data_IF_719112424033
#
_entry.id   IF_719112424033
#
_cell.length_a   1.000
_cell.length_b   1.000
_cell.length_c   1.000
_cell.angle_alpha   90.00
_cell.angle_beta   90.00
_cell.angle_gamma   90.00
#
_symmetry.space_group_name_H-M   'P 1'
#
loop_
_entity.id
_entity.type
_entity.pdbx_description
1 polymer ?
#
# COMPACT_ATOMS: atom_id res chain seq x y z
N UNK A 1 -2.04 -3.08 -18.20
CA UNK A 1 -2.91 -2.43 -17.67
C UNK A 1 -4.06 -3.06 -16.83
N UNK A 2 -4.45 -1.83 -15.77
CA UNK A 2 -5.74 -2.59 -14.75
C UNK A 2 -5.17 -2.83 -13.96
N UNK A 3 -3.30 -2.65 -13.22
CA UNK A 3 -3.23 -3.21 -12.19
C UNK A 3 -2.65 -2.21 -11.43
N UNK A 4 -3.47 -2.26 -9.97
CA UNK A 4 -3.35 -1.23 -8.97
C UNK A 4 -3.26 -1.07 -7.63
N UNK A 5 -3.36 -2.46 -7.43
CA UNK A 5 -2.92 -2.98 -5.75
C UNK A 5 -1.43 -2.84 -5.66
N UNK A 6 -1.11 -2.08 -4.59
CA UNK A 6 -0.07 -1.86 -3.94
C UNK A 6 1.30 -2.71 -3.90
N UNK A 7 1.21 -4.44 -3.56
CA UNK A 7 1.81 -5.48 -3.42
C UNK A 7 2.07 -5.58 -5.73
N UNK A 8 1.33 -5.61 -6.15
CA UNK A 8 1.14 -6.32 -7.47
C UNK A 8 2.48 -4.95 -8.25
N UNK A 9 2.20 -4.00 -8.31
CA UNK A 9 3.01 -2.59 -8.54
C UNK A 9 4.37 -3.57 -8.17
N UNK A 10 4.92 -3.74 -6.61
CA UNK A 10 6.29 -4.27 -7.08
C UNK A 10 6.73 -5.45 -7.21
N UNK A 11 5.71 -6.11 -7.52
CA UNK A 11 5.56 -7.58 -7.84
C UNK A 11 6.15 -7.48 -9.94
N UNK A 12 5.37 -6.80 -10.16
CA UNK A 12 5.32 -6.46 -11.60
C UNK A 12 6.34 -5.54 -12.02
N UNK A 13 7.15 -4.75 -11.06
CA UNK A 13 8.04 -3.90 -11.67
C UNK A 13 9.42 -5.12 -11.57
N UNK A 14 9.40 -5.57 -10.55
CA UNK A 14 10.52 -6.88 -10.67
C UNK A 14 10.62 -7.45 -11.48
N UNK A 15 9.30 -7.42 -12.32
CA UNK A 15 9.29 -8.64 -13.31
C UNK A 15 9.65 -8.01 -14.72
N UNK A 16 9.95 -6.41 -14.55
CA UNK A 16 10.08 -5.58 -15.88
C UNK A 16 8.84 -4.70 -16.31
N UNK A 17 7.60 -4.66 -15.31
CA UNK A 17 6.82 -3.49 -15.97
C UNK A 17 7.32 -2.05 -16.12
N UNK A 18 6.75 -1.51 -16.66
CA UNK A 18 7.29 -0.07 -16.33
C UNK A 18 6.03 1.12 -16.27
N UNK A 19 4.93 0.89 -16.74
CA UNK A 19 3.46 1.60 -16.74
C UNK A 19 2.91 0.76 -16.26
N UNK A 20 1.63 1.56 -15.28
CA UNK A 20 0.48 1.02 -14.58
C UNK A 20 -0.47 1.98 -14.96
N UNK A 21 -1.87 1.73 -15.16
CA UNK A 21 -2.73 2.24 -14.70
C UNK A 21 -4.12 1.46 -14.13
N UNK A 22 -4.64 2.13 -13.01
CA UNK A 22 -5.99 1.86 -12.19
C UNK A 22 -6.87 2.78 -11.85
N UNK A 23 -8.21 2.16 -11.56
CA UNK A 23 -9.20 2.95 -10.55
C UNK A 23 -8.76 2.45 -9.27
N UNK A 24 -7.97 1.70 -9.15
CA UNK A 24 -7.95 0.92 -7.81
C UNK A 24 -8.05 2.04 -6.69
N UNK A 25 -7.42 3.30 -6.39
CA UNK A 25 -6.69 4.10 -5.58
C UNK A 25 -8.06 5.00 -5.19
N UNK A 26 -9.00 5.30 -6.33
CA UNK A 26 -10.28 6.03 -6.47
C UNK A 26 -10.96 5.36 -5.97
N UNK A 27 -11.16 3.94 -6.93
CA UNK A 27 -11.55 3.16 -6.32
C UNK A 27 -12.25 2.86 -4.84
N UNK A 28 -11.26 2.92 -4.02
CA UNK A 28 -11.39 2.01 -3.02
C UNK A 28 -11.51 3.26 -1.85
N UNK A 29 -11.38 4.48 -2.08
CA UNK A 29 -11.20 5.41 -1.58
C UNK A 29 -12.74 5.99 -1.58
N UNK A 30 -13.99 5.94 -2.77
CA UNK A 30 -15.47 5.83 -2.69
C UNK A 30 -15.72 5.05 -1.32
N UNK A 31 -15.31 4.01 -1.33
CA UNK A 31 -15.81 3.06 -0.31
C UNK A 31 -15.57 3.24 1.19
N UNK A 32 -14.61 4.11 1.32
CA UNK A 32 -13.99 4.58 2.48
C UNK A 32 -12.95 4.21 3.15
N UNK A 33 -11.90 3.61 2.29
CA UNK A 33 -10.50 2.75 2.35
C UNK A 33 -9.65 3.65 1.93
N UNK A 34 -8.56 3.74 2.94
CA UNK A 34 -7.62 4.21 2.82
C UNK A 34 -6.29 3.43 2.44
N UNK A 35 -5.17 3.25 1.60
CA UNK A 35 -4.00 2.80 1.48
C UNK A 35 -3.26 3.23 2.05
N UNK A 36 -2.24 2.32 2.48
CA UNK A 36 -1.24 2.63 4.36
C UNK A 36 -0.31 1.35 3.98
N UNK A 37 1.16 1.76 4.79
CA UNK A 37 1.61 0.44 4.49
C UNK A 37 1.64 -0.55 4.77
N UNK A 38 0.67 -0.60 5.73
CA UNK A 38 0.43 -2.19 6.44
C UNK A 38 -0.77 -2.06 5.58
N UNK A 39 -1.11 -2.03 4.35
CA UNK A 39 -2.06 -2.64 3.35
C UNK A 39 -3.34 -1.78 3.57
N UNK A 40 -4.72 -2.26 4.28
CA UNK A 40 -5.74 -1.34 3.52
C UNK A 40 -6.34 -0.56 5.28
N UNK A 41 -6.69 0.31 5.36
CA UNK A 41 -7.25 1.28 6.65
C UNK A 41 -8.96 1.63 6.17
N UNK A 42 -9.96 0.72 6.64
CA UNK A 42 -11.01 0.85 6.56
C UNK A 42 -11.69 2.50 7.29
N UNK A 43 -11.75 3.32 7.09
CA UNK A 43 -12.19 4.57 7.46
C UNK A 43 -13.69 4.08 8.34
N UNK A 44 -14.49 3.24 7.43
CA UNK A 44 -15.72 2.94 7.80
C UNK A 44 -16.57 2.61 9.70
N UNK A 45 -14.91 1.97 9.57
CA UNK A 45 -15.26 1.26 10.78
C UNK A 45 -15.49 1.99 12.07
N UNK A 46 -16.32 1.18 13.14
CA UNK A 46 -16.21 2.31 14.23
C UNK A 46 -15.45 2.19 15.07
N UNK A 47 -13.98 1.57 15.13
CA UNK A 47 -12.97 1.86 15.84
C UNK A 47 -11.98 3.33 15.38
N UNK A 48 -12.55 3.68 13.90
CA UNK A 48 -12.09 5.09 13.75
C UNK A 48 -12.88 5.86 14.36
N UNK A 49 -13.64 6.16 15.02
CA UNK A 49 -14.48 7.14 15.30
C UNK A 49 -14.08 8.50 16.34
N UNK A 50 -13.11 7.69 17.21
CA UNK A 50 -12.58 8.42 18.13
C UNK A 50 -10.79 8.16 18.15
N UNK A 51 -10.32 8.32 16.98
CA UNK A 51 -9.18 7.79 16.74
C UNK A 51 -8.51 9.18 16.00
N UNK A 52 -8.06 10.02 16.85
CA UNK A 52 -7.12 11.53 16.67
C UNK A 52 -6.04 11.37 15.63
N UNK A 53 -5.44 9.78 15.56
CA UNK A 53 -4.13 9.84 14.91
C UNK A 53 -4.57 10.24 13.41
N UNK A 54 -3.44 10.57 12.22
CA UNK A 54 -3.82 10.90 10.92
C UNK A 54 -3.51 9.40 10.18
N UNK A 55 -4.31 9.05 8.98
CA UNK A 55 -4.52 8.02 8.37
C UNK A 55 -3.29 7.51 8.72
N UNK A 56 -1.71 7.68 7.82
CA UNK A 56 -0.54 7.23 8.09
C UNK A 56 0.35 8.27 8.74
N UNK A 57 0.75 8.47 10.08
CA UNK A 57 1.73 9.08 10.51
C UNK A 57 3.45 9.28 9.59
N UNK A 58 3.57 9.16 8.87
CA UNK A 58 4.46 8.95 7.65
C UNK A 58 4.44 9.78 6.36
N UNK A 59 2.93 9.62 6.22
CA UNK A 59 2.62 10.46 4.84
C UNK A 59 2.45 11.76 5.06
N UNK A 60 3.24 12.57 3.96
CA UNK A 60 3.54 13.85 4.02
C UNK A 60 2.28 14.54 3.07
N UNK A 61 1.34 13.99 2.75
CA UNK A 61 0.05 14.64 1.96
C UNK A 61 -0.55 15.62 3.08
N UNK A 62 -1.86 16.37 2.06
CA UNK A 62 -2.15 17.19 2.89
C UNK A 62 -3.38 17.06 3.82
N UNK A 63 -3.90 15.70 3.22
CA UNK A 63 -4.71 15.11 4.16
C UNK A 63 -3.89 14.63 5.41
N UNK A 64 -3.35 14.03 5.35
CA UNK A 64 -2.72 13.42 6.99
C UNK A 64 -1.82 14.20 7.15
N UNK A 65 -1.50 15.46 7.16
CA UNK A 65 -0.95 16.56 7.93
C UNK A 65 -2.05 17.61 8.18
N UNK A 66 -3.61 17.32 8.14
CA UNK A 66 -4.48 18.17 8.27
C UNK A 66 -5.89 17.44 9.14
N UNK A 67 -5.87 16.51 8.70
CA UNK A 67 -7.13 15.88 9.33
C UNK A 67 -6.92 14.67 10.08
N UNK A 68 -7.88 14.48 10.97
CA UNK A 68 -7.55 13.11 12.11
C UNK A 68 -8.44 11.90 11.28
N UNK A 69 -8.06 10.48 11.38
CA UNK A 69 -9.20 9.54 11.09
C UNK A 69 -10.53 9.42 11.72
N UNK A 70 -10.37 10.34 12.77
CA UNK A 70 -12.48 10.42 13.66
C UNK A 70 -12.57 11.27 12.84
N UNK A 71 -12.35 12.46 12.12
CA UNK A 71 -13.20 13.38 11.14
C UNK A 71 -13.12 12.92 9.93
N UNK A 72 -12.58 12.17 9.33
CA UNK A 72 -12.41 11.50 7.81
C UNK A 72 -13.59 10.01 8.51
N UNK A 73 -13.55 9.53 9.40
CA UNK A 73 -14.52 8.50 9.21
C UNK A 73 -16.02 9.39 9.59
N UNK A 74 -16.02 10.75 10.41
CA UNK A 74 -17.83 11.32 10.29
C UNK A 74 -17.65 11.52 8.75
N UNK A 75 -16.72 12.06 8.01
CA UNK A 75 -16.98 12.46 6.61
C UNK A 75 -17.34 11.55 6.07
N UNK A 76 -16.69 10.53 5.67
CA UNK A 76 -16.84 9.19 4.55
C UNK A 76 -18.50 8.46 4.91
N UNK A 77 -19.10 8.67 6.40
CA UNK A 77 -20.18 8.01 6.87
C UNK A 77 -21.13 9.16 6.51
N UNK A 78 -21.24 10.74 5.96
CA UNK A 78 -22.66 11.55 5.74
C UNK A 78 -22.51 12.31 4.44
N UNK A 79 -20.76 12.48 3.88
CA UNK A 79 -20.62 13.05 2.87
C UNK A 79 -19.86 13.45 1.66
N UNK A 80 -19.70 13.16 0.54
CA UNK A 80 -19.12 12.97 -0.45
C UNK A 80 -17.27 13.19 -0.62
N UNK A 81 -17.14 14.21 0.50
CA UNK A 81 -15.95 15.18 0.57
C UNK A 81 -15.15 13.96 1.36
N UNK A 82 -15.54 13.19 2.30
CA UNK A 82 -14.90 12.35 2.47
C UNK A 82 -14.34 11.27 1.41
N UNK A 83 -15.07 10.74 0.39
CA UNK A 83 -14.44 9.90 -0.53
C UNK A 83 -13.37 10.36 -1.14
N UNK A 84 -13.42 12.54 -1.34
CA UNK A 84 -12.21 12.98 -2.18
C UNK A 84 -11.24 13.17 -1.25
N UNK A 85 -10.67 13.39 0.04
CA UNK A 85 -10.13 13.37 0.90
C UNK A 85 -9.23 12.12 0.89
N UNK A 86 -10.19 11.19 1.09
CA UNK A 86 -9.10 9.61 1.31
C UNK A 86 -8.70 9.29 -0.24
N UNK A 87 -9.41 10.07 -1.41
CA UNK A 87 -8.91 9.50 -3.07
C UNK A 87 -7.72 10.26 -2.85
N UNK A 88 -7.51 11.84 -2.58
CA UNK A 88 -6.28 12.33 -2.49
C UNK A 88 -5.08 12.04 -1.67
N UNK A 89 -5.39 11.32 -0.41
CA UNK A 89 -4.16 10.38 0.50
C UNK A 89 -3.93 8.90 -0.82
N UNK A 90 -4.82 8.26 -1.07
CA UNK A 90 -4.89 7.17 -2.12
C UNK A 90 -3.89 7.31 -3.51
N UNK A 91 -4.14 8.15 -3.32
CA UNK A 91 -3.03 9.05 -5.02
C UNK A 91 -2.05 9.25 -4.72
N UNK A 92 -2.08 10.39 -3.53
CA UNK A 92 -0.54 10.45 -3.07
C UNK A 92 -0.04 9.19 -2.95
N UNK A 93 -0.33 8.47 -1.71
CA UNK A 93 0.55 7.04 -1.97
C UNK A 93 1.11 5.88 -2.82
N UNK A 94 0.06 6.14 -4.25
CA UNK A 94 0.23 5.42 -5.35
C UNK A 94 1.58 6.18 -6.23
N UNK A 95 1.56 7.29 -6.01
CA UNK A 95 2.76 8.40 -6.65
C UNK A 95 4.06 7.98 -5.65
N UNK A 96 3.67 7.89 -4.63
CA UNK A 96 5.08 8.19 -3.24
C UNK A 96 5.74 6.31 -3.98
N UNK A 97 4.91 5.67 -3.36
CA UNK A 97 5.74 4.17 -4.00
C UNK A 97 6.02 3.98 -4.92
N UNK A 98 5.79 4.58 -6.45
CA UNK A 98 6.33 4.66 -7.58
C UNK A 98 7.75 5.43 -7.50
N UNK A 99 7.63 6.15 -6.97
CA UNK A 99 9.21 7.02 -6.32
C UNK A 99 10.36 6.53 -5.77
N UNK A 100 9.45 5.63 -4.69
CA UNK A 100 10.45 5.15 -4.36
C UNK A 100 10.77 3.70 -4.46
N UNK A 101 10.08 3.00 -5.58
CA UNK A 101 10.44 2.19 -6.34
C UNK A 101 11.45 2.58 -7.19
N UNK A 102 11.05 3.22 -7.94
CA UNK A 102 12.10 4.26 -9.31
C UNK A 102 13.84 4.78 -8.14
N UNK A 103 13.79 4.80 -7.35
CA UNK A 103 14.66 5.64 -6.44
C UNK A 103 15.58 4.44 -5.96
N UNK A 104 14.88 3.29 -5.39
CA UNK A 104 15.52 2.29 -5.20
C UNK A 104 16.25 1.40 -6.53
N UNK A 105 15.51 1.25 -7.80
CA UNK A 105 16.26 0.67 -8.44
C UNK A 105 17.68 1.91 -9.41
N UNK A 106 17.65 2.96 -9.51
CA UNK A 106 18.75 4.10 -9.72
C UNK A 106 19.69 3.58 -8.76
N UNK A 107 19.17 3.76 -7.30
CA UNK A 107 20.41 3.57 -6.40
C UNK A 107 20.98 1.84 -6.06
N UNK A 108 20.58 0.58 -7.21
CA UNK A 108 20.65 -0.46 -6.95
C UNK A 108 20.52 -1.44 -5.92
N UNK A 109 19.16 -0.63 -4.77
CA UNK A 109 18.76 -1.35 -3.61
C UNK A 109 17.59 -2.01 -3.76
N UNK A 110 17.05 -1.78 -5.06
CA UNK A 110 15.55 -2.21 -5.51
C UNK A 110 15.14 -3.92 -4.17
N UNK A 111 15.90 -5.01 -4.38
CA UNK A 111 15.86 -6.07 -3.53
C UNK A 111 15.80 -5.50 -1.96
N UNK A 112 16.59 -4.69 -1.36
CA UNK A 112 16.27 -4.42 -0.07
C UNK A 112 14.91 -3.20 0.42
N UNK A 113 14.62 -2.10 -1.41
CA UNK A 113 13.21 -2.09 -0.83
C UNK A 113 11.95 -2.90 -0.75
N UNK A 114 11.94 -3.74 -1.55
CA UNK A 114 11.04 -5.24 -1.51
C UNK A 114 10.78 -5.93 -0.30
N UNK A 115 12.20 -6.23 0.49
CA UNK A 115 12.15 -7.09 1.21
C UNK A 115 11.47 -5.72 2.63
N UNK A 116 11.57 -4.43 2.52
CA UNK A 116 11.41 -3.56 3.53
C UNK A 116 9.43 -3.28 3.21
N UNK A 117 9.41 -3.70 1.74
CA UNK A 117 7.94 -3.14 1.50
C UNK A 117 7.34 -4.59 2.04
N UNK A 118 7.59 -6.26 2.15
CA UNK A 118 7.30 -7.10 2.22
C UNK A 118 6.81 -6.94 3.93
N UNK A 119 7.78 -6.61 4.58
CA UNK A 119 7.81 -6.66 6.01
C UNK A 119 6.71 -5.79 6.34
N UNK A 120 6.48 -4.93 6.00
CA UNK A 120 5.59 -3.77 6.23
C UNK A 120 4.15 -4.38 6.35
N UNK A 121 3.72 -4.75 4.98
CA UNK A 121 2.68 -5.62 4.72
C UNK A 121 2.43 -6.70 5.05
N UNK A 122 3.18 -7.67 5.38
CA UNK A 122 3.06 -8.65 6.03
C UNK A 122 4.06 -9.23 7.15
N UNK A 123 3.42 -8.57 8.63
CA UNK A 123 4.45 -8.29 9.32
C UNK A 123 4.81 -9.76 9.91
N UNK A 124 3.86 -10.43 9.95
CA UNK A 124 3.96 -11.98 10.39
C UNK A 124 4.53 -12.96 9.22
N UNK A 125 5.41 -12.30 8.34
CA UNK A 125 5.85 -13.12 7.12
C UNK A 125 5.12 -13.99 6.50
N UNK A 126 3.70 -14.17 6.22
CA UNK A 126 2.64 -14.93 5.56
C UNK A 126 2.53 -14.38 4.35
N UNK A 127 3.74 -14.48 3.25
CA UNK A 127 3.85 -13.61 1.91
C UNK A 127 3.14 -15.00 1.31
N UNK A 128 2.29 -14.17 0.75
CA UNK A 128 1.59 -14.91 -0.33
C UNK A 128 2.67 -16.40 -1.72
N UNK A 129 2.37 -17.49 -1.71
CA UNK A 129 3.01 -18.10 -2.41
C UNK A 129 3.59 -17.63 -3.66
N UNK A 130 2.47 -17.38 -4.25
CA UNK A 130 2.88 -16.39 -5.89
C UNK A 130 3.80 -15.36 -5.63
N UNK A 131 3.80 -14.36 -4.77
CA UNK A 131 5.13 -13.67 -5.00
C UNK A 131 6.14 -14.25 -4.47
N UNK A 132 6.21 -15.69 -3.50
CA UNK A 132 7.55 -15.98 -3.35
C UNK A 132 7.84 -16.49 -5.14
N UNK A 133 7.18 -17.06 -5.70
CA UNK A 133 7.20 -17.59 -7.19
C UNK A 133 7.89 -16.60 -7.72
N UNK A 134 7.06 -15.20 -8.11
CA UNK A 134 7.30 -14.38 -8.96
C UNK A 134 8.95 -13.40 -8.54
N UNK A 135 9.15 -13.78 -7.09
CA UNK A 135 10.29 -12.79 -6.93
C UNK A 135 11.39 -14.13 -7.14
N UNK A 136 11.81 -15.03 -6.94
CA UNK A 136 12.34 -16.13 -7.43
C UNK A 136 12.58 -15.99 -8.91
N UNK A 137 11.51 -15.88 -9.68
CA UNK A 137 11.61 -15.67 -11.21
C UNK A 137 12.53 -14.79 -11.77
N UNK A 138 12.20 -13.49 -10.99
CA UNK A 138 13.06 -11.95 -11.00
C UNK A 138 14.28 -11.65 -10.45
N UNK A 139 14.31 -13.19 -9.80
CA UNK A 139 15.60 -13.36 -9.06
C UNK A 139 16.58 -12.65 -7.78
N UNK A 140 15.33 -12.04 -7.22
CA UNK A 140 15.48 -11.32 -6.02
C UNK A 140 14.78 -12.53 -4.92
N UNK A 141 15.95 -12.59 -3.91
CA UNK A 141 16.22 -13.07 -2.57
C UNK A 141 15.19 -12.29 -1.39
N UNK A 142 14.06 -13.17 -1.45
CA UNK A 142 12.94 -12.71 -0.23
C UNK A 142 13.02 -13.37 1.10
N UNK A 143 14.08 -14.52 1.24
CA UNK A 143 14.26 -15.30 2.38
C UNK A 143 14.25 -14.50 4.01
N UNK A 144 15.13 -13.65 3.71
CA UNK A 144 15.62 -12.60 4.85
C UNK A 144 14.29 -11.99 5.22
N UNK A 145 13.32 -12.00 4.86
CA UNK A 145 11.76 -11.26 4.94
C UNK A 145 10.45 -12.01 5.21
N UNK A 146 10.72 -13.30 4.54
CA UNK A 146 9.74 -13.86 4.86
C UNK A 146 9.57 -15.31 5.25
N UNK A 147 9.05 -15.48 6.76
CA UNK A 147 9.17 -16.97 7.17
C UNK A 147 8.75 -17.89 6.02
N UNK A 148 9.53 -19.02 5.74
CA UNK A 148 9.45 -19.82 4.71
C UNK A 148 8.69 -20.87 4.97
N UNK A 149 8.47 -21.21 6.09
CA UNK A 149 7.13 -22.32 6.38
C UNK A 149 6.04 -21.99 6.55
N UNK A 150 6.19 -20.41 5.46
CA UNK A 150 4.28 -20.06 5.46
C UNK A 150 3.80 -20.48 3.72
N UNK A 151 5.26 -19.99 2.98
CA UNK A 151 4.90 -20.48 1.63
C UNK A 151 4.27 -21.40 1.47
N UNK A 152 3.94 -22.50 1.98
CA UNK A 152 3.15 -23.75 1.86
C UNK A 152 2.05 -24.16 2.17
N UNK A 153 0.96 -22.98 2.35
CA UNK A 153 -0.79 -23.49 2.99
C UNK A 153 -1.62 -22.58 1.55
N UNK A 154 -2.27 -23.15 0.63
CA UNK A 154 -3.65 -22.93 0.11
C UNK A 154 -3.07 -22.37 -1.51
#
# INVERSE_FOLDING_TARGET
>A
MGVGYPLDIVVCSALGADMYDCVYPTRTARFGTALIPEGVLKLKHHAMAEDTRSIDPSCSCMVCKTYTRAYIHCLVTKDAMGSQLVSYHNLYYMIKLSRDLHTSIIEGSFPEFVCNFLQKMFPEGNVPEWVCNAMDVAGIDISSCCDTSACSQD
#
